data_IF_607793903142
#
_entry.id   IF_607793903142
#
_cell.length_a   1.000
_cell.length_b   1.000
_cell.length_c   1.000
_cell.angle_alpha   90.00
_cell.angle_beta   90.00
_cell.angle_gamma   90.00
#
_symmetry.space_group_name_H-M   'P 1'
#
loop_
_entity.id
_entity.type
_entity.pdbx_description
1 polymer ?
#
# COMPACT_ATOMS: atom_id res chain seq x y z
N UNK A 1 -15.76 -52.15 32.38
CA UNK A 1 -16.34 -51.99 30.42
C UNK A 1 -17.77 -51.39 30.65
N UNK A 2 -17.96 -50.31 31.11
CA UNK A 2 -19.15 -49.65 30.49
C UNK A 2 -18.61 -48.08 30.52
N UNK A 3 -18.61 -47.35 30.10
CA UNK A 3 -17.77 -45.80 30.19
C UNK A 3 -19.51 -44.92 29.91
N UNK A 4 -20.28 -44.52 30.78
CA UNK A 4 -21.20 -43.36 30.76
C UNK A 4 -20.28 -42.33 31.75
N UNK A 5 -19.76 -41.46 30.88
CA UNK A 5 -19.48 -39.91 30.98
C UNK A 5 -20.36 -39.06 31.20
N UNK A 6 -21.58 -38.56 31.84
CA UNK A 6 -21.80 -37.25 32.14
C UNK A 6 -21.54 -36.35 33.18
N UNK A 7 -20.71 -35.50 32.60
CA UNK A 7 -19.68 -34.25 32.99
C UNK A 7 -20.94 -33.39 33.61
N UNK A 8 -20.98 -33.49 35.08
CA UNK A 8 -21.67 -32.53 36.00
C UNK A 8 -21.58 -31.25 35.50
N UNK A 9 -22.80 -30.37 35.78
CA UNK A 9 -22.67 -29.41 36.12
C UNK A 9 -22.04 -28.78 36.90
N UNK A 10 -20.71 -27.35 36.46
CA UNK A 10 -20.56 -26.70 37.51
C UNK A 10 -20.82 -25.25 37.02
N UNK A 11 -21.74 -24.76 36.91
CA UNK A 11 -21.71 -22.71 36.82
C UNK A 11 -20.92 -22.22 37.65
N UNK A 12 -20.49 -21.85 35.91
CA UNK A 12 -19.68 -19.82 36.14
C UNK A 12 -20.49 -19.32 34.61
N UNK A 13 -21.43 -18.48 35.42
CA UNK A 13 -21.99 -17.38 35.06
C UNK A 13 -20.50 -16.23 34.90
N UNK A 14 -20.07 -15.94 33.59
CA UNK A 14 -18.95 -15.20 33.26
C UNK A 14 -19.78 -14.16 32.18
N UNK A 15 -19.79 -13.07 32.60
CA UNK A 15 -20.39 -11.98 31.61
C UNK A 15 -20.68 -12.02 29.76
N UNK A 16 -21.85 -11.87 29.78
CA UNK A 16 -21.88 -11.19 28.40
C UNK A 16 -21.00 -10.22 28.50
N UNK A 17 -19.65 -10.26 27.60
CA UNK A 17 -19.43 -9.18 26.93
C UNK A 17 -19.07 -9.68 24.92
N UNK A 18 -20.23 -9.40 24.30
CA UNK A 18 -19.86 -9.34 22.92
C UNK A 18 -18.97 -9.97 21.80
N UNK A 19 -19.77 -11.57 21.89
CA UNK A 19 -19.79 -12.14 20.76
C UNK A 19 -20.02 -11.23 19.36
N UNK A 20 -19.02 -10.47 19.16
CA UNK A 20 -19.08 -9.97 17.82
C UNK A 20 -18.36 -10.84 16.91
N UNK A 21 -19.52 -11.59 16.23
CA UNK A 21 -19.00 -12.24 14.85
C UNK A 21 -18.31 -11.56 13.94
N UNK A 22 -17.10 -11.55 14.19
CA UNK A 22 -16.05 -11.52 13.07
C UNK A 22 -16.98 -11.58 11.81
N UNK A 23 -17.49 -10.36 11.26
CA UNK A 23 -17.60 -10.58 10.19
C UNK A 23 -16.28 -10.26 9.18
N UNK A 24 -16.91 -11.52 8.62
CA UNK A 24 -15.41 -11.74 7.89
C UNK A 24 -14.65 -10.61 6.66
N UNK A 25 -14.15 -10.02 7.32
CA UNK A 25 -13.55 -8.49 6.73
C UNK A 25 -13.23 -9.30 5.63
N UNK A 26 -13.92 -8.96 4.43
CA UNK A 26 -13.86 -9.42 2.65
C UNK A 26 -12.29 -8.71 2.37
N UNK A 27 -11.48 -9.59 2.38
CA UNK A 27 -10.04 -9.44 1.85
C UNK A 27 -10.03 -9.13 0.54
N UNK A 28 -9.24 -7.88 0.39
CA UNK A 28 -8.91 -7.23 -0.76
C UNK A 28 -8.28 -8.60 -1.59
N UNK A 29 -8.48 -8.74 -2.67
CA UNK A 29 -7.26 -9.73 -3.42
C UNK A 29 -6.21 -9.33 -3.59
N UNK A 30 -6.02 -7.55 -4.03
CA UNK A 30 -4.58 -7.17 -3.68
C UNK A 30 -4.38 -6.67 -2.52
N UNK A 31 -3.43 -8.08 -1.88
CA UNK A 31 -2.57 -7.56 -0.27
C UNK A 31 -1.62 -6.83 -0.25
N UNK A 32 -0.45 -7.23 -1.99
CA UNK A 32 0.69 -6.20 -1.72
C UNK A 32 1.05 -5.70 -2.67
N UNK A 33 1.89 -4.93 -2.89
CA UNK A 33 2.78 -4.51 -4.00
C UNK A 33 3.95 -3.91 -3.91
N UNK A 34 4.71 -4.26 -5.04
CA UNK A 34 6.30 -4.11 -4.77
C UNK A 34 6.64 -3.22 -6.22
N UNK A 35 7.41 -2.00 -5.85
CA UNK A 35 8.22 -1.19 -7.09
C UNK A 35 9.91 -1.24 -6.87
N UNK A 36 9.90 -1.96 -8.00
CA UNK A 36 11.67 -2.12 -7.95
C UNK A 36 12.55 -0.96 -8.07
N UNK A 37 13.75 -0.74 -7.21
CA UNK A 37 14.17 0.41 -7.55
C UNK A 37 15.74 -0.02 -7.72
N UNK A 38 16.27 1.42 -8.10
CA UNK A 38 18.25 0.44 -7.90
C UNK A 38 18.86 1.32 -6.91
N UNK A 39 18.14 2.80 -6.75
CA UNK A 39 18.94 2.97 -5.81
C UNK A 39 17.81 4.06 -4.94
N UNK A 40 17.78 2.98 -3.61
CA UNK A 40 16.68 3.50 -2.65
C UNK A 40 16.69 4.07 -2.07
N UNK A 41 17.57 4.83 -1.68
CA UNK A 41 17.94 6.15 -0.97
C UNK A 41 17.01 7.51 -2.14
N UNK A 42 17.42 6.91 -3.45
CA UNK A 42 17.34 8.25 -3.87
C UNK A 42 15.53 8.26 -4.52
N UNK A 43 15.01 7.17 -4.52
CA UNK A 43 13.51 6.45 -4.48
C UNK A 43 12.85 7.38 -3.62
N UNK A 44 13.31 6.97 -2.35
CA UNK A 44 12.52 6.77 -0.63
C UNK A 44 12.51 8.30 -0.44
N UNK A 45 13.69 9.21 -1.15
CA UNK A 45 13.23 10.57 -1.23
C UNK A 45 12.43 11.63 -2.02
N UNK A 46 11.82 10.74 -3.38
CA UNK A 46 11.06 10.98 -4.49
C UNK A 46 9.81 10.76 -3.29
N UNK A 47 9.51 9.33 -3.29
CA UNK A 47 8.52 8.90 -2.58
C UNK A 47 7.97 9.71 -1.57
N UNK A 48 8.69 9.96 -0.61
CA UNK A 48 8.57 10.56 0.49
C UNK A 48 7.99 12.40 0.17
N UNK A 49 9.32 12.83 -0.80
CA UNK A 49 8.75 14.41 -1.18
C UNK A 49 7.07 14.60 -1.84
N UNK A 50 7.09 13.47 -2.97
CA UNK A 50 5.87 13.30 -3.52
C UNK A 50 4.68 13.15 -2.79
N UNK A 51 4.64 12.64 -2.37
CA UNK A 51 3.81 12.03 -0.49
C UNK A 51 3.24 12.65 0.63
N UNK A 52 4.88 13.54 0.65
CA UNK A 52 4.20 13.86 2.25
C UNK A 52 4.45 12.65 2.75
N UNK A 53 5.02 11.60 2.73
CA UNK A 53 4.94 10.26 3.72
C UNK A 53 6.36 9.82 4.10
N UNK A 54 6.35 9.46 5.13
CA UNK A 54 7.83 8.57 5.32
C UNK A 54 7.76 7.30 5.06
N UNK A 55 8.78 6.90 4.16
CA UNK A 55 8.91 5.58 4.01
C UNK A 55 9.78 4.82 5.41
N UNK A 56 9.57 3.43 5.73
CA UNK A 56 10.33 2.81 6.60
C UNK A 56 10.94 1.42 6.40
N UNK A 57 12.55 1.81 6.75
CA UNK A 57 12.98 0.95 6.10
C UNK A 57 12.88 -0.39 6.99
N UNK A 58 12.91 -1.98 6.14
CA UNK A 58 12.94 -3.42 6.49
C UNK A 58 13.95 -4.15 6.01
N UNK A 59 15.24 -4.11 6.44
CA UNK A 59 16.55 -4.44 5.99
C UNK A 59 16.11 -6.31 6.26
N UNK A 60 15.88 -6.46 4.83
CA UNK A 60 15.99 -8.66 4.87
C UNK A 60 17.17 -8.99 4.26
N UNK A 61 17.96 -9.79 4.55
CA UNK A 61 19.10 -10.65 4.45
C UNK A 61 20.05 -10.05 3.08
N UNK A 62 18.81 -10.18 2.05
CA UNK A 62 19.36 -10.44 0.33
C UNK A 62 18.44 -9.11 -0.41
N UNK A 63 18.11 -8.72 0.36
CA UNK A 63 17.06 -7.22 0.42
C UNK A 63 16.78 -6.29 0.24
N UNK A 64 17.32 -4.92 0.01
CA UNK A 64 16.90 -3.30 0.77
C UNK A 64 15.56 -3.12 0.60
N UNK A 65 14.85 -3.22 1.51
CA UNK A 65 13.09 -2.47 1.71
C UNK A 65 13.18 -1.18 2.34
N UNK A 66 11.89 -0.97 1.56
CA UNK A 66 11.58 0.36 2.23
C UNK A 66 9.83 0.37 1.80
N UNK A 67 9.27 0.33 3.35
CA UNK A 67 7.58 0.27 3.36
C UNK A 67 7.33 1.80 3.55
N UNK A 68 5.76 1.80 2.63
CA UNK A 68 4.60 2.51 2.78
C UNK A 68 3.62 2.41 4.19
N UNK A 69 3.48 3.82 5.16
CA UNK A 69 2.94 3.26 5.88
C UNK A 69 1.36 2.44 6.01
N UNK A 70 1.42 1.60 6.63
CA UNK A 70 0.16 0.74 7.05
C UNK A 70 -1.06 1.43 7.77
N UNK A 71 -1.99 1.54 7.62
CA UNK A 71 -3.13 2.05 8.48
C UNK A 71 -3.18 0.91 9.23
N UNK A 72 -3.14 1.43 10.07
CA UNK A 72 -3.85 -0.32 11.35
C UNK A 72 -5.23 -0.11 11.13
N UNK A 73 -5.92 -1.29 11.51
CA UNK A 73 -7.59 -1.50 11.74
C UNK A 73 -8.28 -1.18 10.16
N UNK A 74 -7.16 -0.96 8.87
CA UNK A 74 -7.87 -0.34 8.04
C UNK A 74 -7.76 -1.27 7.02
N UNK A 75 -9.09 -1.12 5.41
CA UNK A 75 -8.40 -2.01 4.75
C UNK A 75 -7.36 -1.68 3.72
N UNK A 76 -6.04 -1.51 4.09
CA UNK A 76 -4.86 -1.44 3.58
C UNK A 76 -4.50 -2.47 2.47
N UNK A 77 -3.85 -2.03 1.16
CA UNK A 77 -2.93 -2.74 0.32
C UNK A 77 -1.25 -2.07 0.58
N UNK A 78 -0.75 -2.87 1.22
CA UNK A 78 0.75 -2.34 1.64
C UNK A 78 1.44 -2.57 0.70
N UNK A 79 2.78 -1.97 0.50
CA UNK A 79 3.80 -2.13 -0.54
C UNK A 79 5.04 -1.58 0.06
N UNK A 80 6.12 -2.11 -0.81
CA UNK A 80 7.72 -1.22 -0.64
C UNK A 80 8.50 -0.68 -2.13
N UNK A 81 9.45 0.08 -1.65
CA UNK A 81 10.13 0.19 -2.83
C UNK A 81 10.88 -0.96 -2.47
N UNK A 82 11.58 -1.85 -3.54
CA UNK A 82 12.58 -2.90 -3.51
C UNK A 82 14.12 -3.10 -4.53
N UNK A 83 14.70 -2.74 -3.92
CA UNK A 83 16.27 -3.24 -4.52
C UNK A 83 16.94 -4.47 -4.37
N UNK A 84 16.81 -4.96 -5.17
CA UNK A 84 17.50 -6.70 -5.11
C UNK A 84 17.55 -7.11 -7.10
N UNK A 85 18.69 -8.02 -7.37
CA UNK A 85 19.62 -8.39 -8.17
C UNK A 85 18.04 -9.04 -9.86
N UNK A 86 17.01 -9.46 -9.04
CA UNK A 86 16.12 -9.90 -10.01
C UNK A 86 15.04 -8.95 -10.33
N UNK A 87 14.63 -7.49 -9.53
CA UNK A 87 13.73 -6.67 -9.93
C UNK A 87 14.17 -5.73 -10.75
N UNK A 88 13.52 -5.21 -11.80
CA UNK A 88 13.81 -4.11 -12.62
C UNK A 88 13.08 -2.75 -12.83
N UNK A 89 12.98 -1.47 -12.75
CA UNK A 89 12.08 -0.52 -12.87
C UNK A 89 11.73 -0.52 -14.26
N UNK A 90 10.34 -0.40 -14.29
CA UNK A 90 10.02 -0.46 -15.53
C UNK A 90 8.67 0.38 -16.02
N UNK A 91 8.90 1.38 -17.11
CA UNK A 91 7.17 2.22 -17.29
C UNK A 91 5.98 1.45 -18.01
N UNK A 92 6.35 -0.27 -18.33
CA UNK A 92 5.61 -0.90 -18.77
C UNK A 92 4.98 -1.89 -18.06
N UNK A 93 3.83 -2.44 -18.17
CA UNK A 93 3.32 -3.47 -17.50
C UNK A 93 2.43 -2.92 -16.92
N UNK A 94 1.85 -3.40 -15.32
CA UNK A 94 0.82 -2.87 -14.40
C UNK A 94 1.18 -1.55 -13.41
N UNK A 95 -0.15 -0.70 -13.49
CA UNK A 95 -0.04 0.51 -12.90
C UNK A 95 -0.59 0.37 -11.44
N UNK A 96 0.46 0.46 -10.17
CA UNK A 96 -0.37 0.89 -9.24
C UNK A 96 -1.10 2.13 -8.64
N UNK A 97 -2.20 2.55 -8.50
CA UNK A 97 -2.65 3.57 -8.11
C UNK A 97 -2.47 4.28 -6.59
N UNK A 98 -1.61 5.36 -6.43
CA UNK A 98 -1.86 5.54 -5.57
C UNK A 98 -3.33 6.94 -4.85
N UNK A 99 -3.89 6.64 -3.87
CA UNK A 99 -4.54 7.80 -3.63
C UNK A 99 -4.06 8.65 -2.54
N UNK A 100 -4.83 9.82 -3.68
CA UNK A 100 -4.18 11.08 -3.34
C UNK A 100 -5.95 11.83 -2.76
N UNK A 101 -5.35 12.69 -2.01
CA UNK A 101 -6.36 14.31 -1.42
C UNK A 101 -7.07 14.68 -2.32
N UNK A 102 -6.36 15.20 -3.18
CA UNK A 102 -6.00 15.87 -4.36
C UNK A 102 -4.92 15.83 -5.21
N UNK A 103 -4.82 14.68 -6.61
CA UNK A 103 -3.53 14.45 -7.43
C UNK A 103 -2.81 15.90 -7.60
N UNK A 104 -3.51 16.81 -7.82
CA UNK A 104 -2.81 18.32 -8.09
C UNK A 104 -1.52 18.74 -6.99
N UNK A 105 -1.84 18.35 -6.06
CA UNK A 105 -0.62 18.68 -5.00
C UNK A 105 -0.07 17.55 -5.18
N UNK A 106 0.79 16.04 -5.52
CA UNK A 106 1.38 15.35 -5.56
C UNK A 106 2.02 15.83 -6.86
N UNK A 107 1.71 16.15 -8.13
CA UNK A 107 1.63 16.43 -9.48
C UNK A 107 2.54 17.97 -9.14
N UNK A 108 2.39 18.76 -8.43
CA UNK A 108 3.47 19.88 -8.00
C UNK A 108 4.59 19.88 -7.76
N UNK A 109 5.13 18.85 -7.14
CA UNK A 109 6.26 18.17 -6.30
C UNK A 109 6.94 17.32 -7.39
N UNK A 110 6.15 16.31 -8.21
CA UNK A 110 6.96 15.69 -9.18
C UNK A 110 7.80 15.91 -9.51
N UNK A 111 7.91 16.75 -10.52
CA UNK A 111 9.21 17.08 -11.90
C UNK A 111 10.27 17.97 -10.78
N UNK A 112 9.72 18.65 -9.64
CA UNK A 112 10.98 18.87 -8.21
C UNK A 112 11.51 18.08 -7.82
N UNK A 113 11.09 17.09 -8.06
CA UNK A 113 11.50 15.88 -7.15
C UNK A 113 12.39 14.80 -8.18
N UNK A 114 12.06 15.13 -9.59
CA UNK A 114 13.17 14.27 -10.20
C UNK A 114 12.27 13.36 -11.60
N UNK A 115 11.03 13.11 -10.78
CA UNK A 115 10.09 12.47 -11.93
C UNK A 115 9.59 12.99 -12.58
N UNK A 116 8.50 12.70 -13.66
CA UNK A 116 8.10 13.22 -14.73
C UNK A 116 6.55 12.62 -15.04
N UNK A 117 5.63 13.83 -15.36
CA UNK A 117 4.37 13.52 -15.96
C UNK A 117 4.09 13.34 -16.91
N UNK A 118 3.42 12.42 -17.37
CA UNK A 118 3.48 11.69 -18.88
C UNK A 118 2.42 10.94 -18.87
N UNK A 119 0.90 11.75 -17.92
CA UNK A 119 -0.18 11.61 -18.07
C UNK A 119 -0.83 12.82 -17.83
N UNK A 120 -1.52 13.67 -17.79
CA UNK A 120 -1.67 14.98 -16.82
C UNK A 120 -2.74 14.45 -16.18
N UNK A 121 -3.25 15.49 -15.43
CA UNK A 121 -4.40 15.55 -14.10
C UNK A 121 -5.43 15.19 -15.35
N UNK A 122 -6.47 14.01 -15.39
CA UNK A 122 -7.52 13.91 -16.60
C UNK A 122 -8.66 13.43 -15.53
N UNK A 123 -9.46 13.87 -15.54
CA UNK A 123 -11.29 13.72 -14.97
C UNK A 123 -11.78 12.88 -15.80
N UNK A 124 -12.36 11.15 -14.86
CA UNK A 124 -12.82 10.67 -15.29
C UNK A 124 -14.10 10.49 -14.86
N UNK A 125 -14.72 11.42 -14.85
CA UNK A 125 -15.92 11.73 -14.80
C UNK A 125 -16.59 11.63 -12.80
N UNK A 126 -17.54 10.85 -12.92
CA UNK A 126 -17.94 10.77 -11.23
C UNK A 126 -16.83 9.68 -10.44
N UNK A 127 -15.74 9.36 -10.40
CA UNK A 127 -14.84 8.45 -10.40
C UNK A 127 -13.55 9.30 -9.75
N UNK A 128 -13.89 10.44 -10.20
CA UNK A 128 -12.82 11.74 -9.52
C UNK A 128 -11.59 11.95 -10.82
N UNK A 129 -10.54 11.74 -10.84
CA UNK A 129 -9.11 12.25 -11.16
C UNK A 129 -8.53 11.51 -11.55
N UNK A 130 -7.19 10.60 -12.33
CA UNK A 130 -6.38 9.95 -12.35
C UNK A 130 -5.04 10.85 -13.14
N UNK A 131 -3.69 10.77 -12.70
CA UNK A 131 -2.96 10.89 -13.33
C UNK A 131 -1.34 9.69 -13.58
N UNK A 132 -0.73 9.63 -14.61
CA UNK A 132 0.35 9.06 -14.54
C UNK A 132 1.17 9.78 -14.66
N UNK A 133 2.50 9.30 -13.77
CA UNK A 133 4.10 9.61 -13.42
C UNK A 133 5.38 8.92 -13.95
N UNK A 134 6.54 9.17 -13.96
CA UNK A 134 7.36 8.40 -13.59
C UNK A 134 8.29 8.95 -12.83
N UNK A 135 8.46 7.93 -12.08
CA UNK A 135 9.32 7.99 -10.70
C UNK A 135 10.99 8.12 -11.43
N UNK A 136 12.17 8.45 -10.60
CA UNK A 136 13.25 8.52 -10.54
C UNK A 136 14.04 7.27 -11.08
N UNK A 137 13.61 6.43 -11.03
CA UNK A 137 13.96 4.69 -11.05
C UNK A 137 13.25 4.29 -12.51
N UNK A 138 12.26 5.03 -12.88
CA UNK A 138 11.84 4.67 -14.20
C UNK A 138 10.21 4.04 -14.26
N UNK A 139 10.04 3.80 -13.09
CA UNK A 139 8.41 3.32 -12.77
C UNK A 139 7.37 3.98 -13.23
N UNK A 140 6.35 3.21 -14.06
CA UNK A 140 5.60 4.40 -13.92
C UNK A 140 4.11 3.93 -13.17
N UNK A 141 3.76 4.96 -12.35
CA UNK A 141 2.75 4.78 -11.18
C UNK A 141 1.87 5.55 -11.47
N UNK A 142 0.60 5.51 -11.00
CA UNK A 142 -0.95 5.90 -11.10
C UNK A 142 -1.28 6.94 -9.77
N UNK A 143 -1.87 8.17 -9.94
CA UNK A 143 -1.99 9.01 -9.12
C UNK A 143 -3.94 8.30 -9.25
N UNK A 144 -4.17 8.84 -7.96
CA UNK A 144 -6.31 8.61 -8.25
C UNK A 144 -6.58 9.60 -6.74
N UNK A 145 -7.30 10.68 -6.98
CA UNK A 145 -7.99 11.35 -5.86
C UNK A 145 -9.50 11.73 -6.17
N UNK A 146 -10.61 11.71 -5.44
CA UNK A 146 -12.40 11.74 -6.09
C UNK A 146 -12.16 13.39 -6.41
N UNK A 147 -11.28 14.15 -5.92
CA UNK A 147 -12.00 15.74 -5.91
C UNK A 147 -10.51 15.80 -6.65
#
# INVERSE_FOLDING_TARGET
MVIDREPIFTVFRFFNKGITILKDMERNVVGWFEIPVKELDRAKKFYSTVFEKKLTDMPMDDLEMATFDMVDDGPNSGGALVKGEETTPSSSGTVVYFSCDDIQNELSRVEKSGGKIVFPKTSIGEYGFIAHIIDTEGNRIGLHSVN
#
